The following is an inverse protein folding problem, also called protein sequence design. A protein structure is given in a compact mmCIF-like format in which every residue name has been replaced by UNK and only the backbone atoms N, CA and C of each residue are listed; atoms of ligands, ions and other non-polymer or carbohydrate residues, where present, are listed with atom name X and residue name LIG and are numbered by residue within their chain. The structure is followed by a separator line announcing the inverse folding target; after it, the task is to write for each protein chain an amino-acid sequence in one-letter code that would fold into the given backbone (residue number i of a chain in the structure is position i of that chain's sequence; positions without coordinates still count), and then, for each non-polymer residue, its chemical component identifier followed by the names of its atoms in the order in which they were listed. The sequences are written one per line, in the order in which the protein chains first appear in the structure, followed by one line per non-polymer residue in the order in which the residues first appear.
data_IF_607638634201
#
_entry.id   IF_607638634201
#
_cell.length_a   1.000
_cell.length_b   1.000
_cell.length_c   1.000
_cell.angle_alpha   90.00
_cell.angle_beta   90.00
_cell.angle_gamma   90.00
#
_symmetry.space_group_name_H-M   'P 1'
#
loop_
_entity.id
_entity.type
_entity.pdbx_description
1 polymer ?
#
# COMPACT_ATOMS: atom_id res chain seq x y z
N UNK A 1 79.18 4.16 17.74
CA UNK A 1 78.48 3.71 18.68
C UNK A 1 77.09 4.73 19.23
N UNK A 2 76.38 4.43 19.73
CA UNK A 2 74.92 4.75 20.15
C UNK A 2 73.84 5.79 19.01
N UNK A 3 73.13 5.24 18.55
CA UNK A 3 71.67 5.57 18.89
C UNK A 3 70.97 7.25 18.73
N UNK A 4 70.42 7.35 17.93
CA UNK A 4 68.73 7.53 18.19
C UNK A 4 68.04 7.48 16.83
N UNK A 5 66.91 6.55 16.90
CA UNK A 5 65.64 6.66 16.12
C UNK A 5 65.00 7.71 16.80
N UNK A 6 64.77 7.77 16.07
CA UNK A 6 63.08 9.47 16.40
C UNK A 6 62.58 9.96 15.85
N UNK A 7 61.20 8.68 15.92
CA UNK A 7 59.91 9.29 16.09
C UNK A 7 59.04 10.56 14.85
N UNK A 8 59.31 10.06 14.05
CA UNK A 8 58.72 11.06 12.84
C UNK A 8 57.61 10.51 11.69
N UNK A 9 57.18 9.72 12.19
CA UNK A 9 56.42 8.42 10.97
C UNK A 9 54.99 8.33 11.75
N UNK A 10 53.98 9.38 12.39
CA UNK A 10 52.82 9.23 12.95
C UNK A 10 51.51 10.52 12.93
N UNK A 11 50.94 10.75 12.27
CA UNK A 11 50.20 12.18 12.57
C UNK A 11 50.59 12.40 11.04
N UNK A 12 49.85 12.33 9.86
CA UNK A 12 48.40 12.84 9.68
C UNK A 12 47.94 11.88 8.80
N UNK A 13 46.05 11.45 9.18
CA UNK A 13 45.66 10.82 8.71
C UNK A 13 44.18 10.73 9.43
N UNK A 14 43.95 12.04 9.72
CA UNK A 14 42.56 12.43 10.70
C UNK A 14 42.10 13.78 9.27
N UNK A 15 41.10 13.86 8.72
CA UNK A 15 39.97 14.66 9.20
C UNK A 15 39.92 15.20 7.42
N UNK A 16 38.86 14.43 7.14
CA UNK A 16 37.87 14.14 5.80
C UNK A 16 36.54 13.27 6.27
N UNK A 17 36.44 13.19 7.64
CA UNK A 17 35.06 12.49 8.06
C UNK A 17 33.61 13.25 7.95
N UNK A 18 33.76 14.00 6.67
CA UNK A 18 32.36 14.44 6.88
C UNK A 18 31.46 13.47 7.41
N UNK A 19 30.65 14.26 8.99
CA UNK A 19 29.61 13.54 9.13
C UNK A 19 28.48 13.48 8.09
N UNK A 20 28.22 12.76 7.30
CA UNK A 20 27.09 12.51 6.61
C UNK A 20 26.03 12.38 7.58
N UNK A 21 25.16 12.89 7.86
CA UNK A 21 24.02 13.34 8.39
C UNK A 21 22.66 12.18 7.90
N UNK A 22 23.02 11.23 7.65
CA UNK A 22 22.58 10.31 7.64
C UNK A 22 21.73 9.36 8.55
N UNK A 23 21.38 10.10 9.63
CA UNK A 23 21.04 9.13 10.79
C UNK A 23 19.89 10.06 11.30
N UNK A 24 18.69 9.93 10.91
CA UNK A 24 17.23 10.64 11.80
C UNK A 24 16.27 10.11 10.69
N UNK A 25 16.24 10.22 9.35
CA UNK A 25 14.98 10.26 8.32
C UNK A 25 14.76 8.65 8.23
N UNK A 26 15.48 7.26 8.25
CA UNK A 26 15.16 6.33 8.50
C UNK A 26 14.23 5.70 9.94
N UNK A 27 14.61 6.14 10.69
CA UNK A 27 14.36 5.60 12.30
C UNK A 27 13.15 6.33 11.96
N UNK A 28 12.83 7.36 11.71
CA UNK A 28 11.96 8.46 11.85
C UNK A 28 10.22 8.28 10.52
N UNK A 29 10.94 7.37 9.68
CA UNK A 29 9.65 7.25 8.95
C UNK A 29 9.41 5.81 9.30
N UNK A 30 10.22 5.01 9.80
CA UNK A 30 9.84 3.57 10.57
C UNK A 30 8.58 3.66 11.45
N UNK A 31 8.87 4.51 12.11
CA UNK A 31 8.20 5.33 13.48
C UNK A 31 6.89 5.42 12.71
N UNK A 32 6.60 6.15 12.15
CA UNK A 32 5.57 6.84 11.36
C UNK A 32 4.59 5.51 10.91
N UNK A 33 4.88 4.54 9.75
CA UNK A 33 4.42 3.96 8.96
C UNK A 33 3.95 2.45 10.49
N UNK A 34 4.88 2.67 11.86
CA UNK A 34 4.72 1.44 12.28
C UNK A 34 3.35 2.09 13.13
N UNK A 35 3.35 3.07 13.91
CA UNK A 35 1.95 3.75 14.05
C UNK A 35 0.72 3.92 13.61
N UNK A 36 1.12 4.21 12.34
CA UNK A 36 0.06 4.13 11.34
C UNK A 36 -0.54 2.95 11.18
N UNK A 37 -0.04 1.74 10.81
CA UNK A 37 -0.27 0.68 10.84
C UNK A 37 -0.86 0.15 11.98
N UNK A 38 -0.87 0.60 13.31
CA UNK A 38 -0.93 -0.03 14.91
C UNK A 38 -2.69 0.29 14.42
N UNK A 39 -3.29 1.74 13.95
CA UNK A 39 -4.40 2.08 13.92
C UNK A 39 -5.18 1.20 12.65
N UNK A 40 -4.49 0.11 12.21
CA UNK A 40 -5.40 -0.44 10.79
C UNK A 40 -5.86 -2.01 11.52
N UNK A 41 -6.53 -2.35 10.82
CA UNK A 41 -7.04 -3.54 11.14
C UNK A 41 -6.34 -4.77 10.44
N UNK A 42 -5.49 -4.79 9.28
CA UNK A 42 -4.54 -5.47 8.89
C UNK A 42 -3.05 -5.04 8.99
N UNK A 43 -2.76 -5.49 10.43
CA UNK A 43 -1.40 -4.49 10.80
C UNK A 43 -0.25 -4.91 9.79
N UNK A 44 0.13 -6.27 9.45
CA UNK A 44 1.36 -7.04 8.68
C UNK A 44 0.83 -6.67 7.21
N UNK A 45 -0.12 -6.53 6.57
CA UNK A 45 -0.68 -6.08 5.72
C UNK A 45 -0.54 -4.54 4.77
N UNK A 46 -0.94 -3.59 6.15
CA UNK A 46 -0.40 -2.22 6.20
C UNK A 46 1.33 -2.16 6.47
N UNK A 47 1.82 -2.55 7.03
CA UNK A 47 3.65 -2.61 6.86
C UNK A 47 4.06 -3.08 5.77
N UNK A 48 3.84 -4.05 5.49
CA UNK A 48 4.33 -4.71 4.19
C UNK A 48 4.29 -3.69 2.77
N UNK A 49 3.16 -3.43 2.79
CA UNK A 49 2.46 -2.48 1.32
C UNK A 49 3.25 -1.22 1.36
N UNK A 50 3.41 -0.49 2.83
CA UNK A 50 4.32 0.61 2.94
C UNK A 50 5.58 0.44 2.92
N UNK A 51 6.36 -0.43 3.27
CA UNK A 51 7.52 -0.82 3.55
C UNK A 51 8.34 -0.91 2.33
N UNK A 52 7.35 -1.88 1.44
CA UNK A 52 7.70 -2.16 -0.60
C UNK A 52 7.59 -0.55 -1.46
N UNK A 53 7.01 0.36 -0.70
CA UNK A 53 6.67 2.07 -2.00
C UNK A 53 8.23 2.64 -1.25
N UNK A 54 8.76 3.11 -1.44
CA UNK A 54 10.19 3.89 -1.70
C UNK A 54 9.46 5.33 -1.17
N UNK A 55 8.27 6.03 -1.07
CA UNK A 55 7.46 6.95 -0.89
C UNK A 55 7.37 7.27 0.37
N UNK A 56 7.04 5.89 1.19
CA UNK A 56 7.05 5.71 2.76
C UNK A 56 8.28 6.55 3.53
N UNK A 57 9.50 6.55 2.97
CA UNK A 57 10.58 6.78 3.61
C UNK A 57 10.38 8.31 4.16
N UNK A 58 9.84 9.26 3.35
CA UNK A 58 9.78 10.71 4.44
C UNK A 58 8.26 10.74 4.35
N UNK A 59 7.37 10.26 4.42
CA UNK A 59 5.73 10.40 4.26
C UNK A 59 5.23 11.19 5.16
N UNK A 60 3.84 11.76 4.89
CA UNK A 60 3.30 12.31 5.84
C UNK A 60 1.87 11.43 5.59
N UNK A 61 0.55 11.02 6.36
CA UNK A 61 -0.30 10.25 6.77
C UNK A 61 -1.02 10.40 4.83
N UNK A 62 -1.34 11.39 4.47
CA UNK A 62 -1.39 11.54 3.32
C UNK A 62 -0.84 10.75 2.11
N UNK A 63 0.32 10.80 2.47
CA UNK A 63 1.25 9.70 0.94
C UNK A 63 1.04 8.43 1.34
N UNK A 64 1.20 7.74 2.57
CA UNK A 64 0.88 6.72 3.52
C UNK A 64 -0.33 6.28 2.63
N UNK A 65 -2.10 7.18 2.18
CA UNK A 65 -2.94 6.70 1.96
C UNK A 65 -2.83 6.42 0.46
N UNK A 66 -2.40 7.54 0.06
CA UNK A 66 -1.36 7.49 -1.37
C UNK A 66 -1.12 6.27 -1.95
N UNK A 67 -0.35 5.41 -0.89
CA UNK A 67 0.44 3.96 -1.24
C UNK A 67 -0.66 3.25 -1.42
N UNK A 68 -1.35 3.07 -0.49
CA UNK A 68 -2.51 2.05 0.14
C UNK A 68 -3.10 1.82 -1.08
N UNK A 69 -4.01 2.88 -1.92
CA UNK A 69 -4.98 3.41 -2.82
C UNK A 69 -4.20 2.36 -3.82
N UNK A 70 -3.11 3.16 -4.53
CA UNK A 70 -2.10 2.68 -5.38
C UNK A 70 -2.36 1.26 -5.36
N UNK A 71 -1.72 0.66 -4.00
CA UNK A 71 -1.82 -0.54 -4.05
C UNK A 71 -2.94 -1.61 -4.63
N UNK A 72 -3.60 -0.84 -3.76
CA UNK A 72 -5.71 -1.53 -4.13
C UNK A 72 -5.86 -1.56 -5.97
N UNK A 73 -5.40 -0.32 -6.37
CA UNK A 73 -5.57 -0.16 -8.02
C UNK A 73 -4.84 -1.02 -8.74
N UNK A 74 -3.48 -1.91 -8.19
CA UNK A 74 -2.76 -2.82 -8.93
C UNK A 74 -3.16 -3.69 -8.20
N UNK A 75 -3.74 -4.44 -7.11
CA UNK A 75 -4.52 -5.55 -7.17
C UNK A 75 -5.91 -5.66 -8.15
N UNK A 76 -6.58 -4.53 -8.24
CA UNK A 76 -7.77 -4.40 -8.61
C UNK A 76 -7.47 -4.65 -10.37
N UNK A 77 -6.66 -4.21 -10.74
CA UNK A 77 -6.87 -4.27 -12.09
C UNK A 77 -5.73 -5.43 -11.98
N UNK A 78 -5.23 -6.27 -11.40
CA UNK A 78 -4.70 -7.39 -11.58
C UNK A 78 -5.98 -8.64 -11.46
N UNK A 79 -6.93 -8.53 -10.23
CA UNK A 79 -7.97 -9.42 -10.44
C UNK A 79 -8.91 -9.28 -11.60
N UNK A 80 -9.20 -7.84 -12.42
CA UNK A 80 -10.05 -7.70 -13.36
C UNK A 80 -9.80 -8.48 -14.84
N UNK A 81 -8.42 -8.61 -14.64
CA UNK A 81 -7.70 -9.02 -15.63
C UNK A 81 -7.91 -10.88 -15.55
N UNK A 82 -7.65 -11.15 -13.99
CA UNK A 82 -8.00 -12.86 -14.12
C UNK A 82 -9.64 -13.12 -14.11
N UNK A 83 -10.33 -12.31 -13.88
CA UNK A 83 -11.75 -12.36 -14.18
C UNK A 83 -12.07 -12.57 -15.45
N UNK A 84 -11.27 -11.55 -16.12
CA UNK A 84 -11.71 -11.60 -17.99
C UNK A 84 -10.92 -13.03 -18.71
N UNK A 85 -9.86 -13.57 -18.09
CA UNK A 85 -9.62 -14.58 -18.40
C UNK A 85 -10.63 -16.10 -18.04
N UNK A 86 -11.30 -15.87 -16.62
CA UNK A 86 -11.98 -17.13 -16.48
C UNK A 86 -13.22 -17.08 -17.18
N UNK A 87 -13.94 -15.54 -17.39
CA UNK A 87 -14.96 -15.30 -18.15
C UNK A 87 -15.35 -16.79 -19.29
N UNK A 88 -14.15 -16.96 -20.07
CA UNK A 88 -13.93 -17.70 -21.05
C UNK A 88 -13.42 -19.28 -20.87
N UNK A 89 -12.79 -19.76 -19.70
CA UNK A 89 -12.59 -20.80 -18.83
C UNK A 89 -13.42 -21.39 -18.46
N UNK A 90 -14.64 -20.99 -17.77
CA UNK A 90 -15.02 -21.46 -16.99
C UNK A 90 -16.76 -20.76 -16.41
N UNK A 91 -17.74 -21.48 -17.93
CA UNK A 91 -18.94 -21.38 -18.30
C UNK A 91 -19.79 -21.21 -17.20
N UNK A 92 -19.49 -22.21 -16.37
CA UNK A 92 -20.75 -22.47 -15.22
C UNK A 92 -20.43 -21.87 -14.55
N UNK A 93 -19.49 -20.60 -14.13
CA UNK A 93 -19.32 -19.30 -13.71
C UNK A 93 -19.64 -18.11 -14.07
N UNK A 94 -20.04 -18.19 -15.34
CA UNK A 94 -20.20 -16.52 -16.38
C UNK A 94 -20.94 -15.68 -15.84
N UNK A 95 -21.72 -16.28 -14.83
CA UNK A 95 -22.59 -14.97 -14.02
C UNK A 95 -22.38 -14.14 -13.53
N UNK A 96 -21.96 -15.18 -12.24
CA UNK A 96 -20.61 -14.72 -10.95
C UNK A 96 -19.92 -13.43 -11.54
N UNK A 97 -18.91 -14.20 -12.43
CA UNK A 97 -17.86 -13.69 -13.18
C UNK A 97 -18.52 -12.24 -13.89
N UNK A 98 -19.44 -11.99 -14.28
CA UNK A 98 -19.49 -10.94 -15.06
C UNK A 98 -19.85 -9.81 -14.50
N UNK A 99 -21.10 -9.76 -13.36
CA UNK A 99 -20.89 -9.48 -11.67
C UNK A 99 -19.94 -8.46 -11.50
N UNK A 100 -18.78 -9.82 -11.16
CA UNK A 100 -17.08 -9.29 -10.57
C UNK A 100 -16.84 -8.18 -11.67
N UNK A 101 -16.79 -8.30 -13.02
CA UNK A 101 -16.63 -7.42 -13.86
C UNK A 101 -16.93 -6.03 -13.54
N UNK A 102 -17.93 -5.82 -13.51
CA UNK A 102 -18.85 -4.60 -13.29
C UNK A 102 -18.35 -4.48 -12.18
N UNK A 103 -18.08 -4.69 -10.71
CA UNK A 103 -17.85 -4.62 -9.45
C UNK A 103 -16.19 -3.96 -9.36
N UNK A 104 -15.56 -4.75 -10.57
CA UNK A 104 -14.13 -4.58 -10.52
C UNK A 104 -13.97 -3.46 -10.76
N UNK A 105 -14.92 -2.71 -12.26
CA UNK A 105 -14.61 -1.31 -12.73
C UNK A 105 -15.02 -0.44 -12.26
N UNK A 106 -15.93 -0.48 -11.38
CA UNK A 106 -16.66 0.23 -10.12
C UNK A 106 -15.71 0.88 -9.23
N UNK A 107 -14.44 -0.33 -8.85
CA UNK A 107 -13.42 -0.29 -7.72
C UNK A 107 -12.49 0.71 -8.56
N UNK A 108 -12.49 0.57 -9.65
CA UNK A 108 -11.07 1.20 -10.72
C UNK A 108 -11.72 2.30 -11.18
N UNK A 109 -13.10 2.93 -11.09
CA UNK A 109 -13.41 3.98 -11.16
C UNK A 109 -13.60 5.22 -10.14
N UNK A 110 -13.52 4.15 -8.75
CA UNK A 110 -13.71 5.04 -7.59
C UNK A 110 -12.29 5.70 -7.24
N UNK A 111 -11.16 4.96 -7.61
CA UNK A 111 -9.60 5.04 -7.20
C UNK A 111 -9.48 6.55 -8.06
N UNK A 112 -9.97 7.27 -9.01
CA UNK A 112 -8.73 8.49 -9.11
C UNK A 112 -9.23 9.66 -8.42
N UNK A 113 -11.36 9.16 -7.79
CA UNK A 113 -11.86 10.22 -7.15
C UNK A 113 -11.26 10.27 -5.66
N UNK A 114 -10.74 8.78 -5.14
CA UNK A 114 -9.65 8.81 -4.18
C UNK A 114 -8.56 9.73 -3.83
N UNK A 115 -7.91 9.50 -5.19
CA UNK A 115 -6.39 9.85 -5.39
C UNK A 115 -6.36 11.54 -5.32
N UNK A 116 -7.49 12.26 -6.31
CA UNK A 116 -7.73 13.76 -6.29
C UNK A 116 -7.92 14.22 -4.96
N UNK A 117 -8.97 13.88 -4.07
CA UNK A 117 -9.11 13.88 -3.08
C UNK A 117 -8.43 13.97 -1.86
N UNK A 118 -7.19 13.03 -1.70
CA UNK A 118 -6.35 12.99 -1.18
C UNK A 118 -5.36 14.60 -0.98
N UNK A 119 -5.12 14.54 -2.49
CA UNK A 119 -3.96 15.55 -3.19
C UNK A 119 -5.07 16.79 -2.73
N UNK A 120 -5.88 17.19 -2.90
CA UNK A 120 -7.06 18.50 -2.83
C UNK A 120 -6.73 19.00 -1.07
N UNK A 121 -6.75 17.72 -0.01
CA UNK A 121 -6.99 17.99 1.25
C UNK A 121 -8.26 17.77 1.41
N UNK A 122 -9.30 17.19 0.92
CA UNK A 122 -10.23 16.88 1.13
C UNK A 122 -10.73 15.18 1.41
N UNK A 123 -10.09 14.84 2.32
CA UNK A 123 -9.83 12.85 2.59
C UNK A 123 -11.54 12.30 2.78
N UNK A 124 -12.42 12.88 2.84
CA UNK A 124 -14.13 12.38 3.37
C UNK A 124 -14.40 11.96 1.98
N UNK A 125 -14.11 12.22 0.81
CA UNK A 125 -14.28 11.43 -0.56
C UNK A 125 -13.12 10.43 -0.91
N UNK A 126 -12.35 10.21 -0.16
CA UNK A 126 -11.35 9.31 -0.40
C UNK A 126 -11.80 8.19 0.34
N UNK A 127 -12.10 8.86 1.57
CA UNK A 127 -12.27 7.47 2.73
C UNK A 127 -13.63 6.55 2.15
N UNK A 128 -14.88 7.10 1.60
CA UNK A 128 -16.01 7.05 0.92
C UNK A 128 -15.58 6.24 -0.34
N UNK A 129 -14.56 6.59 -0.80
CA UNK A 129 -14.24 5.80 -2.54
C UNK A 129 -13.58 4.32 -1.60
N UNK A 130 -13.07 4.52 -0.78
CA UNK A 130 -12.27 3.30 -0.47
C UNK A 130 -13.18 2.28 0.38
N UNK A 131 -14.23 2.98 0.98
CA UNK A 131 -15.24 1.51 1.70
C UNK A 131 -15.54 1.43 0.55
N UNK A 132 -16.34 2.27 -0.45
CA UNK A 132 -16.99 1.50 -1.81
C UNK A 132 -16.02 0.03 -2.45
N UNK A 133 -14.83 0.65 -2.42
CA UNK A 133 -13.75 -0.66 -3.05
C UNK A 133 -13.93 -1.77 -2.08
N UNK A 134 -13.69 -1.93 -1.14
CA UNK A 134 -13.96 -2.77 -0.17
C UNK A 134 -15.37 -3.59 -0.07
N UNK A 135 -16.37 -2.91 -0.02
CA UNK A 135 -18.22 -3.24 -0.64
C UNK A 135 -18.10 -4.01 -1.36
N UNK A 136 -17.47 -3.29 -2.98
CA UNK A 136 -17.67 -4.41 -4.00
C UNK A 136 -16.55 -5.11 -4.66
N UNK A 137 -15.36 -5.06 -3.81
CA UNK A 137 -14.69 -6.54 -4.00
C UNK A 137 -15.55 -7.69 -2.94
N UNK A 138 -16.04 -7.43 -1.84
CA UNK A 138 -16.88 -8.42 -1.19
C UNK A 138 -18.02 -9.10 -1.41
N UNK A 139 -18.67 -8.04 -2.04
CA UNK A 139 -19.67 -8.29 -3.55
C UNK A 139 -19.65 -8.90 -4.27
N UNK A 140 -18.00 -8.80 -4.94
CA UNK A 140 -17.89 -9.98 -5.84
C UNK A 140 -17.38 -11.38 -5.41
N UNK A 141 -17.09 -11.46 -4.14
CA UNK A 141 -17.15 -12.54 -3.72
C UNK A 141 -18.38 -13.45 -3.44
N UNK A 142 -19.77 -12.68 -2.93
CA UNK A 142 -20.79 -13.06 -2.61
C UNK A 142 -21.48 -13.45 -3.53
N UNK A 143 -21.03 -12.89 -5.06
CA UNK A 143 -21.54 -13.48 -6.24
C UNK A 143 -21.92 -14.89 -6.79
N UNK A 144 -20.63 -15.62 -5.90
CA UNK A 144 -20.12 -17.25 -5.78
C UNK A 144 -21.57 -18.17 -5.24
N UNK A 145 -22.09 -17.14 -4.15
CA UNK A 145 -23.07 -17.82 -3.06
C UNK A 145 -22.40 -18.68 -2.57
N UNK A 146 -22.83 -20.54 -2.54
CA UNK A 146 -22.30 -21.29 -2.42
C UNK A 146 -20.82 -22.00 -3.29
N UNK A 147 -20.81 -21.83 -4.33
CA UNK A 147 -19.72 -21.90 -4.75
C UNK A 147 -19.39 -21.57 -4.47
N UNK A 148 -17.90 -22.27 -4.61
CA UNK A 148 -16.11 -22.15 -4.58
C UNK A 148 -16.26 -21.25 -5.76
N UNK A 149 -15.50 -19.60 -4.89
CA UNK A 149 -14.46 -19.05 -5.58
C UNK A 149 -13.52 -19.12 -6.11
N UNK A 150 -13.06 -18.91 -7.43
CA UNK A 150 -11.83 -19.20 -7.76
C UNK A 150 -11.17 -17.74 -7.71
N UNK A 151 -11.71 -17.18 -7.28
CA UNK A 151 -10.99 -14.87 -6.98
C UNK A 151 -11.10 -15.16 -5.36
N UNK A 152 -11.60 -15.90 -4.42
CA UNK A 152 -11.41 -15.84 -2.79
C UNK A 152 -10.33 -14.68 -2.52
N UNK A 153 -9.18 -15.55 -2.52
CA UNK A 153 -7.70 -14.72 -2.17
C UNK A 153 -7.27 -13.17 -2.99
N UNK A 154 -7.86 -13.46 -4.35
CA UNK A 154 -7.93 -11.93 -4.53
C UNK A 154 -8.58 -10.76 -4.34
N UNK A 155 -9.88 -10.82 -4.33
CA UNK A 155 -11.24 -10.74 -3.64
C UNK A 155 -10.91 -10.28 -2.23
N UNK A 156 -10.25 -10.82 -1.38
CA UNK A 156 -9.59 -10.73 -0.06
C UNK A 156 -8.82 -9.63 0.25
N UNK A 157 -7.86 -9.59 -0.91
CA UNK A 157 -6.62 -9.32 -1.11
C UNK A 157 -7.16 -7.41 -1.18
N UNK A 158 -8.13 -7.25 -2.22
CA UNK A 158 -8.68 -6.25 -2.56
C UNK A 158 -9.31 -5.52 -1.70
N UNK A 159 -10.39 -6.37 -0.93
CA UNK A 159 -10.82 -5.61 0.18
C UNK A 159 -9.79 -5.41 1.59
N UNK A 160 -8.87 -6.05 1.80
CA UNK A 160 -8.39 -5.79 3.13
C UNK A 160 -7.81 -4.75 2.62
N UNK A 161 -6.64 -4.30 1.83
CA UNK A 161 -6.03 -3.29 1.82
C UNK A 161 -7.01 -1.82 1.48
N UNK A 162 -8.62 -2.31 1.23
CA UNK A 162 -9.18 -1.13 0.98
C UNK A 162 -9.52 -0.54 2.12
N UNK A 163 -9.48 -1.51 2.84
CA UNK A 163 -10.22 -1.20 4.37
C UNK A 163 -8.48 -0.85 5.03
N UNK A 164 -7.62 -1.05 4.89
CA UNK A 164 -6.27 -0.81 5.42
C UNK A 164 -6.43 1.27 5.18
N UNK A 165 -6.86 0.98 3.64
CA UNK A 165 -6.51 2.48 3.35
C UNK A 165 -7.67 3.86 4.13
N UNK A 166 -8.93 2.81 4.18
CA UNK A 166 -9.80 3.45 4.88
C UNK A 166 -9.82 4.31 5.84
N UNK A 167 -8.96 3.25 7.24
CA UNK A 167 -8.42 3.34 8.25
C UNK A 167 -7.36 4.57 8.55
N UNK A 168 -6.26 4.51 7.12
CA UNK A 168 -5.52 5.30 7.33
C UNK A 168 -5.79 6.87 6.91
N UNK A 169 -6.72 6.69 5.62
CA UNK A 169 -7.81 8.25 5.27
C UNK A 169 -8.05 8.73 6.88
N UNK A 170 -8.85 8.08 7.19
CA UNK A 170 -9.91 8.39 8.72
C UNK A 170 -8.96 9.33 9.52
N UNK A 171 -7.23 9.24 9.65
CA UNK A 171 -6.72 10.12 10.41
C UNK A 171 -6.77 11.26 9.97
N UNK A 172 -6.91 11.61 9.15
CA UNK A 172 -6.96 12.80 7.99
C UNK A 172 -8.01 13.48 8.56
N UNK A 173 -8.96 12.86 9.10
CA UNK A 173 -10.56 13.24 9.31
C UNK A 173 -10.32 14.43 10.49
#
# INVERSE_FOLDING_TARGET
MKTLISLTLLTVLVAFLSPSNQHNVSAQATSLITTTCQKTPFYQLCISTLTADPRSRSSNLTTLGLIVVDATKVKSTSTLTQINKLINSTPQLRGPLKNCVDLYNGILGVIPTAVEALTKGDPKFAESSMVDAANEAESCEKSFGQSKSPLSDMNKVVHDLSVVATAIIRMLL
#
